data_IF_666577221157
#
_entry.id   IF_666577221157
#
_cell.length_a   1.000
_cell.length_b   1.000
_cell.length_c   1.000
_cell.angle_alpha   90.00
_cell.angle_beta   90.00
_cell.angle_gamma   90.00
#
_symmetry.space_group_name_H-M   'P 1'
#
loop_
_entity.id
_entity.type
_entity.pdbx_description
1 polymer ?
#
# COMPACT_ATOMS: atom_id res chain seq x y z
N UNK A 1 -12.95 9.01 8.49
CA UNK A 1 -11.74 8.17 8.48
C UNK A 1 -10.25 8.69 8.42
N UNK A 2 -9.86 8.16 9.44
CA UNK A 2 -7.95 8.16 9.47
C UNK A 2 -7.59 7.49 8.24
N UNK A 3 -5.78 7.46 8.35
CA UNK A 3 -5.33 6.38 7.32
C UNK A 3 -5.37 5.30 7.83
N UNK A 4 -5.55 4.64 8.99
CA UNK A 4 -4.96 3.43 9.68
C UNK A 4 -6.35 2.40 8.59
N UNK A 5 -7.42 3.52 8.95
CA UNK A 5 -8.99 2.33 8.90
C UNK A 5 -8.54 2.64 7.59
N UNK A 6 -8.04 2.91 6.42
CA UNK A 6 -7.87 3.05 5.03
C UNK A 6 -7.16 2.44 4.53
N UNK A 7 -5.97 2.24 5.27
CA UNK A 7 -4.92 0.76 4.72
C UNK A 7 -5.10 -0.66 5.53
N UNK A 8 -5.97 -0.43 6.37
CA UNK A 8 -6.82 -2.21 6.65
C UNK A 8 -7.76 -1.81 5.68
N UNK A 9 -8.78 -1.48 5.19
CA UNK A 9 -9.51 -1.82 4.26
C UNK A 9 -9.27 -2.20 2.98
N UNK A 10 -7.63 -1.43 2.79
CA UNK A 10 -7.03 -1.49 0.96
C UNK A 10 -6.21 -3.38 1.61
N UNK A 11 -5.96 -3.77 2.68
CA UNK A 11 -5.37 -4.86 2.91
C UNK A 11 -6.56 -6.11 2.98
N UNK A 12 -7.79 -5.77 3.60
CA UNK A 12 -9.11 -6.70 3.71
C UNK A 12 -9.12 -6.82 1.79
N UNK A 13 -9.21 -6.02 1.34
CA UNK A 13 -9.43 -5.96 -0.39
C UNK A 13 -8.00 -6.89 -0.80
N UNK A 14 -7.10 -6.65 -0.13
CA UNK A 14 -5.84 -7.86 -1.34
C UNK A 14 -5.89 -9.31 -0.71
N UNK A 15 -6.39 -8.93 0.71
CA UNK A 15 -6.42 -10.76 1.53
C UNK A 15 -7.57 -11.26 0.71
N UNK A 16 -8.46 -11.16 0.51
CA UNK A 16 -9.57 -11.58 -0.29
C UNK A 16 -9.05 -11.54 -1.42
N UNK A 17 -8.45 -11.05 -2.52
CA UNK A 17 -8.61 -10.72 -3.66
C UNK A 17 -8.50 -12.14 -3.96
N UNK A 18 -8.62 -12.37 -5.95
CA UNK A 18 -8.13 -13.67 -6.50
C UNK A 18 -7.45 -12.93 -7.23
N UNK A 19 -7.37 -11.81 -7.43
CA UNK A 19 -6.01 -11.20 -8.67
C UNK A 19 -5.09 -11.14 -8.23
N UNK A 20 -4.77 -10.35 -7.05
CA UNK A 20 -3.14 -9.69 -6.28
C UNK A 20 -3.12 -11.68 -6.22
N UNK A 21 -1.99 -12.14 -6.45
CA UNK A 21 -1.67 -13.67 -6.30
C UNK A 21 -0.33 -13.32 -5.73
N UNK A 22 0.25 -14.28 -5.32
CA UNK A 22 1.68 -14.84 -5.28
C UNK A 22 2.38 -15.02 -6.49
N UNK A 23 2.06 -15.73 -7.40
CA UNK A 23 2.60 -16.02 -8.67
C UNK A 23 2.87 -15.01 -9.31
N UNK A 24 2.83 -13.65 -8.64
CA UNK A 24 3.81 -12.77 -10.15
C UNK A 24 5.11 -12.85 -10.49
N UNK A 25 5.45 -12.04 -11.24
CA UNK A 25 7.05 -12.13 -11.98
C UNK A 25 7.66 -10.78 -12.10
N UNK A 26 8.47 -10.48 -11.98
CA UNK A 26 9.12 -9.63 -12.22
C UNK A 26 9.32 -9.03 -13.59
N UNK A 27 10.11 -7.66 -13.54
CA UNK A 27 10.21 -7.34 -15.08
C UNK A 27 11.54 -8.76 -15.80
N UNK A 28 12.31 -9.21 -15.04
CA UNK A 28 13.10 -9.94 -15.27
C UNK A 28 12.71 -11.31 -15.61
N UNK A 29 11.14 -11.75 -15.21
CA UNK A 29 10.72 -12.93 -15.45
C UNK A 29 10.93 -13.65 -13.74
N UNK A 30 11.21 -12.93 -12.74
CA UNK A 30 11.82 -14.26 -11.43
C UNK A 30 10.11 -13.78 -10.76
N UNK A 31 10.04 -15.36 -10.25
CA UNK A 31 8.99 -15.49 -9.49
C UNK A 31 9.28 -14.12 -8.42
N UNK A 32 7.70 -13.63 -8.20
CA UNK A 32 7.61 -12.13 -7.04
C UNK A 32 6.67 -12.63 -6.26
N UNK A 33 6.69 -13.30 -4.83
CA UNK A 33 5.69 -13.40 -4.02
C UNK A 33 4.32 -12.17 -3.83
N UNK A 34 3.97 -11.02 -4.88
CA UNK A 34 3.45 -10.24 -5.40
C UNK A 34 2.32 -9.48 -3.59
N UNK A 35 1.56 -10.93 -3.60
CA UNK A 35 0.46 -10.74 -2.49
C UNK A 35 1.46 -10.36 -1.31
N UNK A 36 2.02 -11.62 -0.65
CA UNK A 36 2.66 -11.17 0.40
C UNK A 36 3.49 -9.74 0.02
N UNK A 37 4.20 -9.63 -0.81
CA UNK A 37 4.90 -7.82 -0.58
C UNK A 37 4.25 -7.13 -0.25
N UNK A 38 2.89 -6.95 -0.93
CA UNK A 38 1.94 -5.64 -1.12
C UNK A 38 1.72 -5.34 0.47
N UNK A 39 0.74 -7.03 0.89
CA UNK A 39 0.58 -6.97 2.48
C UNK A 39 1.43 -6.34 3.37
N UNK A 40 2.97 -6.67 2.98
CA UNK A 40 3.79 -5.85 4.19
C UNK A 40 4.22 -4.42 3.85
N UNK A 41 3.86 -3.78 2.33
CA UNK A 41 4.26 -2.63 2.28
C UNK A 41 2.81 -1.74 3.02
N UNK A 42 1.73 -2.55 2.63
CA UNK A 42 0.53 -2.31 2.89
C UNK A 42 0.38 -1.61 4.97
N UNK A 43 1.17 -3.03 5.28
CA UNK A 43 1.46 -2.70 6.99
C UNK A 43 2.40 -1.65 7.49
N UNK A 44 3.49 -1.65 6.48
CA UNK A 44 4.37 -0.22 6.88
C UNK A 44 3.45 0.59 7.08
N UNK A 45 2.69 1.44 5.84
CA UNK A 45 1.81 1.92 5.91
C UNK A 45 0.78 2.29 7.01
N UNK A 46 0.23 1.25 7.33
CA UNK A 46 -0.89 1.55 8.42
C UNK A 46 -0.11 1.24 10.05
N UNK A 47 0.93 1.25 10.51
CA UNK A 47 1.98 0.83 11.11
C UNK A 47 2.67 2.15 11.76
N UNK A 48 3.12 3.20 10.48
CA UNK A 48 4.34 4.11 10.67
C UNK A 48 3.72 4.98 10.32
N UNK A 49 2.71 5.50 9.72
CA UNK A 49 1.57 6.56 8.82
C UNK A 49 2.25 7.97 9.98
N UNK A 50 2.02 7.83 11.53
CA UNK A 50 2.10 8.74 12.62
C UNK A 50 3.66 8.82 12.76
N UNK A 51 4.26 7.92 12.20
CA UNK A 51 5.99 7.79 12.43
C UNK A 51 6.58 8.97 11.60
N UNK A 52 6.63 10.65 12.42
CA UNK A 52 7.52 11.25 10.70
C UNK A 52 8.84 10.39 10.55
N UNK A 53 9.80 9.91 11.63
CA UNK A 53 11.19 9.41 11.19
C UNK A 53 11.05 8.61 9.99
N UNK A 54 9.83 7.83 9.90
CA UNK A 54 9.67 6.40 8.71
C UNK A 54 9.17 6.85 7.64
N UNK A 55 9.30 8.55 7.00
CA UNK A 55 8.75 8.89 5.88
C UNK A 55 9.61 8.13 4.45
N UNK A 56 10.82 8.29 4.37
CA UNK A 56 11.42 7.64 3.59
C UNK A 56 10.75 5.87 2.83
N UNK A 57 10.09 5.31 4.11
CA UNK A 57 9.90 3.98 4.18
C UNK A 57 8.68 4.07 3.66
N UNK A 58 7.78 4.97 4.16
CA UNK A 58 6.16 5.25 3.61
C UNK A 58 6.17 5.46 2.23
N UNK A 59 7.17 6.14 2.00
CA UNK A 59 7.24 6.53 0.31
C UNK A 59 7.57 5.91 -0.27
N UNK A 60 8.15 4.54 -0.16
CA UNK A 60 8.67 3.64 -0.84
C UNK A 60 7.47 2.55 -0.64
N UNK A 61 6.75 2.62 0.48
CA UNK A 61 5.91 1.66 0.83
C UNK A 61 4.53 2.20 -0.15
N UNK A 62 4.48 3.10 -0.14
CA UNK A 62 3.27 3.95 -1.07
C UNK A 62 3.73 3.70 -2.43
N UNK A 63 4.74 4.04 -3.02
CA UNK A 63 5.08 3.68 -3.81
C UNK A 63 4.73 2.46 -5.07
N UNK A 64 5.48 1.37 -4.23
CA UNK A 64 4.86 0.08 -4.50
C UNK A 64 3.28 -0.62 -4.20
N UNK A 65 2.69 0.19 -3.49
CA UNK A 65 1.09 0.21 -3.37
C UNK A 65 0.54 0.63 -4.37
N UNK A 66 0.57 2.06 -5.18
CA UNK A 66 0.38 2.49 -6.85
C UNK A 66 0.91 2.09 -7.63
N UNK A 67 1.98 0.61 -7.58
CA UNK A 67 2.33 0.61 -8.96
C UNK A 67 2.03 -0.83 -8.79
N UNK A 68 1.66 -1.72 -7.91
CA UNK A 68 0.68 -2.55 -8.04
C UNK A 68 -0.60 -3.08 -7.99
N UNK A 69 -1.42 -2.12 -6.92
CA UNK A 69 -2.85 -2.03 -6.74
C UNK A 69 -3.26 -1.31 -7.37
N UNK A 70 -4.61 -1.92 -8.55
CA UNK A 70 -5.51 -1.59 -9.59
C UNK A 70 -5.79 -0.18 -8.95
N UNK A 71 -6.12 1.06 -9.62
CA UNK A 71 -5.96 2.70 -9.10
C UNK A 71 -7.72 2.39 -8.82
N UNK A 72 -8.54 1.55 -9.22
CA UNK A 72 -9.92 2.01 -8.57
C UNK A 72 -10.05 1.42 -7.36
N UNK A 73 -8.90 0.73 -6.52
CA UNK A 73 -9.32 0.14 -4.87
C UNK A 73 -8.54 1.50 -4.64
N UNK A 74 -8.06 2.73 -4.84
CA UNK A 74 -6.74 3.58 -3.94
C UNK A 74 -8.00 5.02 -4.15
N UNK A 75 -8.86 4.71 -3.54
CA UNK A 75 -10.12 6.09 -3.52
C UNK A 75 -9.85 6.28 -2.45
N UNK A 76 -9.49 7.62 -2.10
CA UNK A 76 -9.08 8.61 -0.85
C UNK A 76 -10.19 9.23 -0.88
N UNK A 77 -10.60 9.66 0.00
CA UNK A 77 -11.34 11.17 0.30
C UNK A 77 -10.60 12.42 0.35
N UNK A 78 -10.71 14.00 0.44
CA UNK A 78 -9.69 14.22 0.57
C UNK A 78 -9.18 14.61 1.90
N UNK A 79 -9.82 14.35 2.88
CA UNK A 79 -8.90 14.60 4.10
C UNK A 79 -8.03 13.41 4.00
N UNK A 80 -7.96 12.31 3.59
CA UNK A 80 -7.15 11.50 3.61
C UNK A 80 -6.16 12.08 2.89
N UNK A 81 -6.17 12.12 1.20
CA UNK A 81 -5.27 12.86 0.48
C UNK A 81 -4.22 13.92 0.95
N UNK A 82 -5.17 14.69 1.56
CA UNK A 82 -3.94 15.93 2.56
C UNK A 82 -3.15 14.98 3.33
N UNK A 83 -3.50 14.31 4.32
CA UNK A 83 -2.83 13.41 5.69
C UNK A 83 -1.95 12.63 5.15
N UNK A 84 -2.32 11.86 3.91
CA UNK A 84 -1.35 10.99 3.10
C UNK A 84 -0.54 11.44 1.97
N UNK A 85 -0.38 12.83 2.04
CA UNK A 85 0.38 13.98 1.11
C UNK A 85 1.41 14.74 2.21
N UNK A 86 1.22 14.95 3.59
CA UNK A 86 1.87 15.02 4.08
C UNK A 86 2.93 14.19 5.01
N UNK A 87 2.61 12.70 5.06
CA UNK A 87 3.69 11.90 5.45
C UNK A 87 4.37 11.11 4.03
N UNK A 88 3.90 11.66 3.19
CA UNK A 88 4.93 10.52 1.53
C UNK A 88 5.51 11.80 1.16
N UNK A 89 5.54 13.53 1.39
CA UNK A 89 5.65 14.75 0.56
C UNK A 89 7.26 15.29 1.34
#
# INVERSE_FOLDING_TARGET
MDLENYFQIVIEKVEASEEITNQGKDAEGFYKPTRTILLRHLQILKDLHAKPRAKPMLQSAWKYVVETVPPEWLILTDDQKVALKKIIS
#
